data_IF_725441893888
#
_entry.id   IF_725441893888
#
_cell.length_a   1.000
_cell.length_b   1.000
_cell.length_c   1.000
_cell.angle_alpha   90.00
_cell.angle_beta   90.00
_cell.angle_gamma   90.00
#
_symmetry.space_group_name_H-M   'P 1'
#
loop_
_entity.id
_entity.type
_entity.pdbx_description
1 polymer ?
#
# COMPACT_ATOMS: atom_id res chain seq x y z
N UNK A 1 -20.69 17.89 -21.97
CA UNK A 1 -20.44 16.62 -22.01
C UNK A 1 -21.51 16.14 -22.95
N UNK A 2 -21.55 15.56 -23.97
CA UNK A 2 -22.70 14.97 -24.42
C UNK A 2 -22.91 13.65 -24.30
N UNK A 3 -23.74 12.62 -24.59
CA UNK A 3 -23.95 11.42 -24.66
C UNK A 3 -22.50 10.46 -25.67
N UNK A 4 -22.59 11.23 -26.48
CA UNK A 4 -21.33 10.24 -27.53
C UNK A 4 -20.21 10.39 -26.94
N UNK A 5 -19.43 11.37 -26.12
CA UNK A 5 -18.33 11.78 -25.15
C UNK A 5 -18.73 10.29 -23.77
N UNK A 6 -19.41 11.06 -23.06
CA UNK A 6 -19.74 9.95 -21.97
C UNK A 6 -19.50 8.69 -22.38
N UNK A 7 -20.48 8.03 -23.71
CA UNK A 7 -19.90 6.44 -24.45
C UNK A 7 -18.14 6.32 -24.30
N UNK A 8 -17.77 7.39 -25.11
CA UNK A 8 -16.29 7.25 -25.34
C UNK A 8 -15.39 6.60 -23.90
N UNK A 9 -15.99 7.42 -22.82
CA UNK A 9 -15.29 7.25 -21.78
C UNK A 9 -15.70 6.23 -21.03
N UNK A 10 -16.83 6.01 -21.10
CA UNK A 10 -17.54 4.65 -20.44
C UNK A 10 -16.12 3.06 -21.01
N UNK A 11 -15.99 3.21 -22.88
CA UNK A 11 -15.36 2.12 -23.46
C UNK A 11 -13.77 2.54 -22.98
N UNK A 12 -13.90 3.52 -22.44
CA UNK A 12 -11.99 3.05 -21.78
C UNK A 12 -12.06 3.22 -20.81
N UNK A 13 -12.98 2.58 -19.78
CA UNK A 13 -12.90 2.38 -18.24
C UNK A 13 -13.02 0.32 -19.05
N UNK A 14 -13.85 0.18 -19.45
CA UNK A 14 -13.70 -1.54 -20.14
C UNK A 14 -12.86 -1.89 -20.44
N UNK A 15 -11.66 -0.65 -21.53
CA UNK A 15 -10.33 -1.32 -21.75
C UNK A 15 -9.72 -1.10 -20.70
N UNK A 16 -9.59 -0.26 -20.01
CA UNK A 16 -8.49 -0.06 -18.63
C UNK A 16 -9.01 -1.50 -17.71
N UNK A 17 -9.68 -2.36 -17.62
CA UNK A 17 -10.12 -3.03 -17.12
C UNK A 17 -9.56 -4.67 -17.28
N UNK A 18 -9.33 -4.42 -18.90
CA UNK A 18 -9.17 -5.45 -20.16
C UNK A 18 -7.19 -5.41 -19.91
N UNK A 19 -6.97 -4.45 -19.81
CA UNK A 19 -5.24 -4.40 -19.82
C UNK A 19 -4.63 -5.05 -18.34
N UNK A 20 -5.94 -5.01 -17.15
CA UNK A 20 -5.16 -5.47 -16.23
C UNK A 20 -5.81 -6.78 -16.17
N UNK A 21 -6.32 -7.22 -16.68
CA UNK A 21 -7.02 -9.19 -16.89
C UNK A 21 -5.65 -9.47 -18.28
N UNK A 22 -4.71 -8.90 -18.85
CA UNK A 22 -3.93 -8.93 -20.06
C UNK A 22 -2.75 -9.83 -18.89
N UNK A 23 -2.06 -10.73 -19.76
CA UNK A 23 -1.31 -11.38 -19.74
C UNK A 23 0.52 -10.69 -19.93
N UNK A 24 1.39 -11.35 -18.90
CA UNK A 24 2.46 -9.68 -18.99
C UNK A 24 3.48 -10.13 -20.29
N UNK A 25 3.71 -8.93 -21.02
CA UNK A 25 4.73 -8.74 -22.05
C UNK A 25 5.85 -7.96 -21.84
N UNK A 26 7.25 -8.57 -22.02
CA UNK A 26 8.12 -8.17 -21.63
C UNK A 26 8.30 -7.11 -22.91
N UNK A 27 9.26 -5.92 -22.89
CA UNK A 27 9.77 -4.89 -23.82
C UNK A 27 9.22 -3.18 -23.59
N UNK A 28 8.37 -3.68 -22.70
CA UNK A 28 7.46 -1.99 -22.17
C UNK A 28 8.00 -1.38 -21.42
N UNK A 29 8.17 -0.09 -21.52
CA UNK A 29 8.43 0.88 -20.73
C UNK A 29 7.63 2.04 -20.41
N UNK A 30 7.14 2.29 -19.59
CA UNK A 30 6.63 3.80 -19.51
C UNK A 30 7.16 4.54 -18.03
N UNK A 31 7.98 5.44 -17.81
CA UNK A 31 8.52 5.75 -16.50
C UNK A 31 6.99 7.26 -16.21
N UNK A 32 7.19 6.48 -14.56
CA UNK A 32 6.30 7.55 -14.02
C UNK A 32 5.79 9.19 -14.67
N UNK A 33 7.01 9.54 -14.97
CA UNK A 33 6.69 10.98 -15.29
C UNK A 33 5.62 11.16 -17.05
N UNK A 34 5.82 10.27 -17.87
CA UNK A 34 5.19 10.18 -18.93
C UNK A 34 3.56 9.61 -18.24
N UNK A 35 3.72 8.84 -17.59
CA UNK A 35 2.09 8.55 -17.15
C UNK A 35 1.30 9.76 -16.70
N UNK A 36 2.18 10.46 -15.31
CA UNK A 36 1.75 11.32 -15.05
C UNK A 36 1.46 12.12 -16.03
N UNK A 37 2.40 12.87 -17.11
CA UNK A 37 1.82 13.37 -18.13
C UNK A 37 0.76 13.17 -18.66
N UNK A 38 0.70 12.43 -19.42
CA UNK A 38 -1.08 11.85 -19.43
C UNK A 38 -2.36 11.72 -19.24
N UNK A 39 -1.72 11.91 -17.25
CA UNK A 39 -3.10 12.20 -16.43
C UNK A 39 -3.31 13.33 -16.89
N UNK A 40 -2.30 14.34 -16.63
CA UNK A 40 -2.92 15.58 -16.72
C UNK A 40 -3.16 15.82 -18.12
N UNK A 41 -2.26 15.64 -19.09
CA UNK A 41 -2.77 16.11 -21.02
C UNK A 41 -4.38 15.42 -20.83
N UNK A 42 -4.92 14.35 -20.56
CA UNK A 42 -5.97 13.83 -20.48
C UNK A 42 -6.83 14.65 -19.81
N UNK A 43 -7.02 15.09 -18.46
CA UNK A 43 -7.82 15.83 -17.78
C UNK A 43 -7.58 17.36 -18.43
N UNK A 44 -6.68 17.97 -18.51
CA UNK A 44 -6.77 19.52 -19.47
C UNK A 44 -7.88 19.64 -21.03
N UNK A 45 -7.27 18.17 -21.66
CA UNK A 45 -7.97 17.98 -23.22
C UNK A 45 -9.59 17.98 -22.63
N UNK A 46 -10.36 17.25 -21.58
CA UNK A 46 -11.49 17.08 -20.83
C UNK A 46 -12.35 18.23 -20.92
N UNK A 47 -11.40 18.78 -20.33
CA UNK A 47 -11.73 20.40 -20.20
C UNK A 47 -12.02 21.51 -21.15
N UNK A 48 -11.76 21.13 -22.39
CA UNK A 48 -11.63 21.75 -23.58
C UNK A 48 -13.02 20.88 -24.27
N UNK A 49 -13.05 21.95 -25.08
CA UNK A 49 -14.41 21.64 -26.67
C UNK A 49 -13.65 20.21 -27.89
N UNK A 50 -13.74 19.25 -27.42
CA UNK A 50 -13.19 17.76 -27.86
C UNK A 50 -14.00 17.76 -29.31
N UNK A 51 -13.66 17.76 -30.94
CA UNK A 51 -14.17 16.76 -31.30
C UNK A 51 -13.90 15.45 -31.39
N UNK A 52 -14.94 14.43 -32.01
CA UNK A 52 -15.27 12.99 -31.92
C UNK A 52 -13.48 12.38 -31.91
N UNK A 53 -13.10 12.75 -32.93
CA UNK A 53 -11.90 12.39 -33.56
C UNK A 53 -10.46 12.42 -32.65
N UNK A 54 -11.02 13.94 -32.27
CA UNK A 54 -9.51 14.20 -31.34
C UNK A 54 -9.75 13.17 -30.04
N UNK A 55 -11.24 13.26 -29.68
CA UNK A 55 -11.58 12.30 -28.11
C UNK A 55 -10.73 11.10 -28.52
N UNK A 56 -11.14 10.37 -29.65
CA UNK A 56 -10.65 8.82 -29.28
C UNK A 56 -9.35 8.77 -29.18
N UNK A 57 -8.49 10.04 -30.35
CA UNK A 57 -7.48 9.58 -30.19
C UNK A 57 -6.35 10.11 -28.93
N UNK A 58 -6.99 10.82 -28.11
CA UNK A 58 -7.20 10.90 -26.62
C UNK A 58 -7.17 9.85 -25.66
N UNK A 59 -8.37 9.27 -25.85
CA UNK A 59 -8.64 7.57 -24.99
C UNK A 59 -7.49 6.94 -25.58
N UNK A 60 -7.28 6.68 -26.66
CA UNK A 60 -6.01 5.91 -27.39
C UNK A 60 -4.90 6.08 -27.06
N UNK A 61 -3.78 7.34 -27.25
CA UNK A 61 -3.21 7.90 -26.56
C UNK A 61 -2.57 7.60 -24.81
N UNK A 62 -3.76 7.55 -24.19
CA UNK A 62 -4.04 7.32 -22.61
C UNK A 62 -3.96 5.85 -22.78
N UNK A 63 -4.62 5.24 -23.13
CA UNK A 63 -4.99 3.55 -22.96
C UNK A 63 -3.49 3.06 -23.17
N UNK A 64 -3.02 3.46 -24.21
CA UNK A 64 -1.68 3.22 -24.36
C UNK A 64 -0.72 3.11 -23.79
N UNK A 65 -0.48 4.65 -22.81
CA UNK A 65 0.57 5.04 -22.04
C UNK A 65 -0.08 4.32 -20.75
N UNK A 66 -1.35 3.71 -20.00
CA UNK A 66 -1.45 2.91 -19.10
C UNK A 66 -0.76 1.37 -19.30
N UNK A 67 -1.72 1.02 -20.77
CA UNK A 67 -1.07 -0.54 -21.12
C UNK A 67 0.83 -0.62 -20.82
N UNK A 68 1.19 0.29 -21.50
CA UNK A 68 3.09 0.79 -21.08
C UNK A 68 3.42 0.18 -19.53
N UNK A 69 2.29 1.38 -18.97
CA UNK A 69 2.47 1.62 -17.31
C UNK A 69 2.46 -0.06 -16.78
N UNK A 70 1.27 -0.60 -16.95
CA UNK A 70 1.07 -1.85 -16.50
C UNK A 70 1.79 -3.08 -16.70
N UNK A 71 2.00 -3.01 -17.81
CA UNK A 71 3.28 -3.59 -18.44
C UNK A 71 4.63 -3.98 -17.87
N UNK A 72 4.82 -2.66 -17.48
CA UNK A 72 6.07 -2.44 -17.28
C UNK A 72 6.22 -2.47 -15.08
N UNK A 73 5.23 -2.79 -14.81
CA UNK A 73 4.82 -3.22 -13.36
C UNK A 73 5.10 -4.85 -13.46
N UNK A 74 4.00 -5.42 -14.26
CA UNK A 74 3.89 -6.72 -14.17
C UNK A 74 4.80 -7.44 -14.53
N UNK A 75 5.95 -6.82 -15.41
CA UNK A 75 7.46 -7.36 -15.61
C UNK A 75 8.44 -7.71 -14.72
N UNK A 76 8.58 -6.26 -14.31
CA UNK A 76 9.08 -5.96 -12.84
C UNK A 76 9.13 -6.89 -11.41
N UNK A 77 7.64 -7.19 -11.53
CA UNK A 77 7.25 -7.91 -10.16
C UNK A 77 7.05 -9.37 -10.54
N UNK A 78 7.06 -10.00 -11.65
CA UNK A 78 7.01 -11.14 -11.87
C UNK A 78 8.33 -12.17 -11.72
N UNK A 79 9.43 -11.39 -11.90
CA UNK A 79 10.31 -12.16 -11.28
C UNK A 79 11.24 -11.99 -9.71
N UNK A 80 10.11 -11.13 -8.90
CA UNK A 80 10.80 -11.12 -7.56
C UNK A 80 9.67 -12.00 -7.03
N UNK A 81 9.96 -12.09 -5.35
CA UNK A 81 9.62 -13.12 -4.61
C UNK A 81 8.08 -12.66 -3.95
N UNK A 82 7.57 -13.89 -3.81
CA UNK A 82 6.04 -13.36 -3.62
C UNK A 82 5.04 -12.76 -3.10
N UNK A 83 5.93 -12.15 -1.85
CA UNK A 83 5.33 -10.77 -1.17
C UNK A 83 5.32 -9.70 -2.22
N UNK A 84 6.36 -9.37 -3.01
CA UNK A 84 6.60 -8.21 -3.52
C UNK A 84 5.94 -8.87 -4.67
N UNK A 85 5.58 -9.92 -5.44
CA UNK A 85 4.66 -10.19 -6.24
C UNK A 85 2.83 -9.70 -5.88
N UNK A 86 3.06 -9.93 -4.57
CA UNK A 86 1.22 -9.36 -3.88
C UNK A 86 0.87 -8.88 -3.64
N UNK A 87 1.80 -7.38 -2.99
CA UNK A 87 2.05 -6.08 -2.75
C UNK A 87 2.19 -5.72 -4.56
N UNK A 88 2.77 -6.14 -5.50
CA UNK A 88 2.62 -5.43 -6.50
C UNK A 88 0.84 -5.58 -7.41
N UNK A 89 0.28 -6.44 -6.15
CA UNK A 89 -0.70 -6.84 -7.71
C UNK A 89 -1.76 -6.18 -6.29
N UNK A 90 -1.55 -5.80 -5.18
CA UNK A 90 -2.93 -4.84 -4.32
C UNK A 90 -2.45 -3.66 -4.84
N UNK A 91 -1.46 -3.28 -5.29
CA UNK A 91 -0.99 -1.73 -6.08
C UNK A 91 -1.44 -1.49 -7.17
N UNK A 92 -1.48 -2.56 -8.10
CA UNK A 92 -2.46 -2.78 -9.68
C UNK A 92 -3.87 -2.30 -9.31
N UNK A 93 -4.16 -2.86 -8.33
CA UNK A 93 -5.68 -3.14 -8.18
C UNK A 93 -6.18 -1.84 -7.77
N UNK A 94 -5.33 -1.40 -6.85
CA UNK A 94 -5.48 0.52 -6.14
C UNK A 94 -5.57 1.22 -7.81
N UNK A 95 -4.51 1.17 -8.25
CA UNK A 95 -4.43 1.76 -9.52
C UNK A 95 -5.18 2.07 -10.54
N UNK A 96 -5.88 1.03 -10.74
CA UNK A 96 -6.97 -0.01 -11.89
C UNK A 96 -8.56 1.07 -11.32
N UNK A 97 -8.72 1.19 -9.53
CA UNK A 97 -9.61 1.88 -8.84
C UNK A 97 -9.47 3.60 -9.10
N UNK A 98 -8.37 3.60 -9.14
CA UNK A 98 -7.90 5.52 -9.38
C UNK A 98 -8.43 5.52 -10.80
N UNK A 99 -7.83 4.81 -11.61
CA UNK A 99 -7.58 5.56 -12.90
C UNK A 99 -9.27 5.23 -13.87
N UNK A 100 -10.29 4.47 -12.85
CA UNK A 100 -11.65 3.82 -13.41
C UNK A 100 -12.14 5.80 -12.91
N UNK A 101 -11.71 5.82 -11.40
CA UNK A 101 -12.52 6.62 -10.85
C UNK A 101 -12.37 7.74 -11.48
N UNK A 102 -11.17 8.15 -11.78
CA UNK A 102 -10.62 9.69 -12.43
C UNK A 102 -11.47 10.11 -14.11
N UNK A 103 -11.81 8.87 -14.66
CA UNK A 103 -12.59 8.65 -16.15
C UNK A 103 -13.98 8.91 -15.83
N UNK A 104 -14.59 8.26 -14.64
CA UNK A 104 -15.93 8.45 -14.16
C UNK A 104 -16.65 9.71 -13.56
N UNK A 105 -15.50 10.26 -13.09
CA UNK A 105 -15.55 11.90 -12.72
C UNK A 105 -15.42 12.90 -13.61
N UNK A 106 -14.68 12.77 -14.86
CA UNK A 106 -15.14 13.81 -15.80
C UNK A 106 -16.25 13.17 -16.46
N UNK A 107 -16.85 12.07 -16.69
CA UNK A 107 -17.46 11.82 -17.36
C UNK A 107 -19.26 12.14 -17.14
N UNK A 108 -19.04 12.33 -15.27
CA UNK A 108 -20.04 12.50 -14.56
C UNK A 108 -20.23 13.90 -14.36
N UNK A 109 -19.40 15.06 -15.07
CA UNK A 109 -19.45 16.44 -15.13
C UNK A 109 -19.47 16.90 -13.60
N UNK A 110 -18.41 16.24 -12.61
CA UNK A 110 -18.39 16.35 -11.24
C UNK A 110 -17.68 17.63 -11.11
N UNK A 111 -18.15 18.28 -10.41
CA UNK A 111 -17.15 19.94 -10.13
C UNK A 111 -15.27 19.50 -10.36
N UNK A 112 -15.40 20.75 -10.66
CA UNK A 112 -14.05 20.74 -11.07
C UNK A 112 -12.64 20.27 -10.11
N UNK A 113 -12.82 21.43 -9.09
CA UNK A 113 -12.15 20.91 -7.53
C UNK A 113 -12.07 19.30 -7.04
N UNK A 114 -13.14 18.75 -7.07
CA UNK A 114 -13.13 17.18 -6.88
C UNK A 114 -12.60 16.62 -8.10
N UNK A 115 -12.42 17.12 -9.46
CA UNK A 115 -12.10 16.27 -10.61
C UNK A 115 -10.53 16.47 -10.39
N UNK A 116 -9.77 17.81 -9.35
CA UNK A 116 -8.73 17.97 -9.75
C UNK A 116 -8.03 17.37 -8.34
N UNK A 117 -8.43 16.90 -7.29
CA UNK A 117 -8.19 16.26 -6.20
C UNK A 117 -8.23 14.84 -6.41
N UNK A 118 -9.30 14.45 -7.58
CA UNK A 118 -8.65 13.27 -8.06
C UNK A 118 -7.73 12.54 -9.12
N UNK A 119 -7.36 13.50 -9.82
CA UNK A 119 -6.30 14.01 -10.67
C UNK A 119 -5.12 13.57 -9.56
N UNK A 120 -4.70 14.38 -8.49
CA UNK A 120 -4.07 14.33 -7.59
C UNK A 120 -4.00 12.74 -6.84
N UNK A 121 -4.96 12.60 -6.46
CA UNK A 121 -4.48 11.12 -6.05
C UNK A 121 -4.17 9.91 -6.93
N UNK A 122 -4.49 10.12 -8.32
CA UNK A 122 -4.01 9.22 -9.34
C UNK A 122 -2.54 9.48 -9.67
N UNK A 123 -2.60 10.51 -9.63
CA UNK A 123 -0.91 10.79 -9.42
C UNK A 123 0.17 10.12 -8.70
N UNK A 124 -0.55 10.30 -7.39
CA UNK A 124 -0.14 10.08 -6.23
C UNK A 124 0.42 8.28 -6.18
N UNK A 125 -0.98 7.53 -6.92
CA UNK A 125 -0.69 6.18 -6.71
C UNK A 125 0.62 5.84 -8.13
N UNK A 126 0.72 6.60 -9.03
CA UNK A 126 1.76 6.60 -9.69
C UNK A 126 2.78 6.78 -9.66
N UNK A 127 3.13 7.83 -8.82
CA UNK A 127 4.58 7.48 -8.10
C UNK A 127 5.21 7.12 -6.88
N UNK A 128 4.04 6.26 -6.53
CA UNK A 128 4.36 5.30 -5.30
C UNK A 128 4.39 3.71 -6.37
N UNK A 129 4.17 3.78 -7.55
CA UNK A 129 4.82 2.75 -8.24
C UNK A 129 6.48 2.10 -8.18
N UNK A 130 7.50 3.54 -8.00
CA UNK A 130 8.70 3.58 -7.55
C UNK A 130 9.02 2.43 -6.40
N UNK A 131 8.02 2.57 -4.53
CA UNK A 131 8.13 2.00 -3.88
C UNK A 131 8.00 0.93 -3.96
N UNK A 132 7.20 -0.42 -4.73
CA UNK A 132 6.93 -1.53 -5.24
C UNK A 132 8.49 -1.86 -5.46
N UNK A 133 9.29 -1.21 -6.40
CA UNK A 133 10.81 -1.40 -6.74
C UNK A 133 11.65 -1.23 -6.00
N UNK A 134 11.68 -0.59 -4.94
CA UNK A 134 12.45 -0.45 -3.75
C UNK A 134 13.35 -2.19 -4.13
N UNK A 135 14.74 -2.34 -3.61
CA UNK A 135 14.52 -4.05 -2.90
C UNK A 135 13.84 -4.26 -2.30
N UNK A 136 14.30 -5.92 -2.20
CA UNK A 136 13.09 -6.64 -1.19
C UNK A 136 13.27 -6.36 0.00
N UNK A 137 14.71 -5.96 0.62
CA UNK A 137 15.22 -5.86 2.11
C UNK A 137 14.50 -4.18 2.31
N UNK A 138 14.29 -3.40 1.59
CA UNK A 138 13.76 -2.13 1.14
C UNK A 138 12.55 -2.01 1.59
N UNK A 139 11.67 -3.02 0.61
CA UNK A 139 10.33 -2.96 0.74
C UNK A 139 9.85 -3.60 1.80
N UNK A 140 10.49 -4.70 2.88
CA UNK A 140 10.18 -5.24 3.70
C UNK A 140 10.66 -4.21 5.31
N UNK A 141 11.44 -3.35 4.84
CA UNK A 141 12.13 -2.81 6.25
C UNK A 141 11.02 -2.23 6.26
N UNK A 142 10.28 -0.92 4.89
CA UNK A 142 8.97 0.17 5.01
C UNK A 142 7.90 -0.42 5.19
N UNK A 143 7.57 -2.05 4.98
CA UNK A 143 6.22 -2.28 5.49
C UNK A 143 6.31 -2.74 7.26
N UNK A 144 7.70 -3.42 7.77
CA UNK A 144 7.95 -2.98 9.25
C UNK A 144 7.67 -1.64 9.59
N UNK A 145 8.36 -0.48 9.19
CA UNK A 145 8.63 0.70 9.33
C UNK A 145 6.84 1.22 9.36
N UNK A 146 6.21 0.67 8.77
CA UNK A 146 5.13 1.40 8.69
C UNK A 146 4.02 0.89 9.83
N UNK A 147 4.20 -0.51 10.62
CA UNK A 147 3.93 -0.96 11.84
C UNK A 147 4.26 -0.02 12.56
N UNK A 148 5.93 -0.14 12.65
CA UNK A 148 6.48 0.51 14.24
C UNK A 148 5.87 1.90 14.44
N UNK A 149 5.46 2.99 12.92
CA UNK A 149 4.69 4.39 13.66
C UNK A 149 3.47 4.14 13.64
N UNK A 150 2.61 2.82 13.44
CA UNK A 150 1.64 2.19 13.91
C UNK A 150 1.23 2.39 15.60
N UNK A 151 2.65 1.64 15.95
CA UNK A 151 2.76 1.16 17.44
C UNK A 151 2.68 2.67 18.13
N UNK A 152 3.90 3.22 17.48
CA UNK A 152 4.57 4.50 18.22
C UNK A 152 2.88 5.63 18.07
N UNK A 153 2.48 6.38 17.34
CA UNK A 153 0.91 6.70 16.91
C UNK A 153 0.34 6.10 18.26
N UNK A 154 -0.22 4.94 18.58
CA UNK A 154 -0.72 4.38 19.22
C UNK A 154 -0.40 4.32 20.83
N UNK A 155 0.75 4.80 21.44
CA UNK A 155 1.27 5.36 22.27
C UNK A 155 1.31 6.43 22.71
N UNK A 156 1.25 7.18 22.26
CA UNK A 156 1.02 8.41 22.51
C UNK A 156 -0.38 9.12 22.21
N UNK A 157 -0.99 8.25 21.83
CA UNK A 157 -2.62 8.29 22.08
C UNK A 157 -3.10 7.50 23.89
N UNK A 158 -2.10 6.65 24.19
CA UNK A 158 -2.46 6.14 25.39
C UNK A 158 -1.42 6.91 26.68
N UNK A 159 -0.44 7.79 25.95
CA UNK A 159 0.37 8.17 27.09
C UNK A 159 -0.36 9.27 28.03
N UNK A 160 -1.00 9.92 27.85
CA UNK A 160 -2.27 10.79 28.54
C UNK A 160 -2.95 10.24 29.47
N UNK A 161 -2.94 8.80 29.69
CA UNK A 161 -3.56 7.85 30.95
C UNK A 161 -2.62 7.25 31.87
N UNK A 162 -3.36 7.91 33.18
CA UNK A 162 -2.05 7.38 34.19
C UNK A 162 -2.47 6.07 34.73
N UNK A 163 -3.15 5.20 33.72
CA UNK A 163 -3.20 3.43 34.12
C UNK A 163 -1.99 3.02 32.93
N UNK A 164 -0.79 3.62 31.91
CA UNK A 164 -0.59 2.73 31.11
C UNK A 164 0.82 2.57 31.07
N UNK A 165 1.68 2.64 32.10
CA UNK A 165 3.11 2.19 32.84
C UNK A 165 3.43 0.58 31.90
N UNK A 166 2.52 0.16 32.51
CA UNK A 166 3.12 -1.36 31.84
C UNK A 166 2.86 -1.60 29.99
N UNK A 167 1.61 -1.12 29.74
CA UNK A 167 1.09 -1.03 28.10
C UNK A 167 2.17 -0.39 27.66
N UNK A 168 2.74 0.71 28.02
CA UNK A 168 3.45 1.87 26.98
C UNK A 168 5.01 0.92 27.38
N UNK A 169 5.43 -0.02 28.46
CA UNK A 169 6.25 -0.75 28.43
C UNK A 169 6.09 -1.78 27.22
N UNK A 170 5.23 -2.56 27.00
CA UNK A 170 5.36 -3.33 26.26
C UNK A 170 5.45 -2.76 24.89
N UNK A 171 4.88 -1.70 24.50
CA UNK A 171 4.65 -1.29 22.77
C UNK A 171 5.91 -0.53 23.03
N UNK A 172 6.82 0.09 23.70
CA UNK A 172 8.33 0.67 23.42
C UNK A 172 9.25 -0.83 23.22
N UNK A 173 8.99 -2.19 24.48
CA UNK A 173 9.64 -3.01 23.91
C UNK A 173 9.36 -3.76 22.64
N UNK A 174 8.58 -3.75 21.67
CA UNK A 174 7.67 -4.07 20.85
C UNK A 174 8.85 -3.08 19.59
N UNK A 175 8.75 -1.84 19.35
CA UNK A 175 9.22 -1.16 18.94
C UNK A 175 10.70 -1.26 18.56
N UNK A 176 11.55 -1.07 19.60
CA UNK A 176 12.69 -1.66 19.72
C UNK A 176 13.01 -2.63 18.96
N UNK A 177 12.25 -4.18 19.31
CA UNK A 177 12.48 -5.20 18.58
C UNK A 177 12.21 -4.88 16.96
N UNK A 178 11.15 -4.55 16.51
CA UNK A 178 10.78 -4.34 15.04
C UNK A 178 12.01 -3.29 14.61
N UNK A 179 11.98 -2.12 14.87
CA UNK A 179 13.31 -1.09 14.53
C UNK A 179 14.84 -2.00 14.27
N UNK A 180 15.02 -3.16 15.61
CA UNK A 180 16.25 -3.68 15.16
C UNK A 180 16.34 -4.90 14.11
N UNK A 181 14.66 -5.33 14.12
CA UNK A 181 14.80 -6.63 12.70
C UNK A 181 15.01 -5.06 11.48
N UNK A 182 13.74 -4.51 11.35
CA UNK A 182 14.48 -3.58 10.11
C UNK A 182 15.97 -2.85 9.91
N UNK A 183 16.35 -2.66 10.72
CA UNK A 183 18.36 -2.35 10.66
C UNK A 183 18.91 -3.65 10.27
N UNK A 184 18.47 -4.99 10.32
CA UNK A 184 19.30 -6.10 10.01
C UNK A 184 18.68 -6.81 8.72
N UNK A 185 17.68 -6.78 8.69
CA UNK A 185 16.80 -6.56 7.09
C UNK A 185 17.84 -5.62 5.58
N UNK A 186 17.70 -4.07 6.67
CA UNK A 186 18.85 -3.38 5.86
C UNK A 186 20.23 -4.18 5.49
N UNK A 187 20.92 -4.17 6.49
CA UNK A 187 21.97 -5.03 6.42
C UNK A 187 22.07 -6.25 5.74
N UNK A 188 21.48 -7.03 5.10
CA UNK A 188 21.24 -8.20 4.58
C UNK A 188 22.04 -9.25 5.17
N UNK A 189 21.25 -9.32 6.84
CA UNK A 189 21.60 -10.06 7.34
C UNK A 189 20.18 -11.61 7.76
N UNK A 190 19.22 -10.75 6.87
CA UNK A 190 18.27 -11.63 7.07
C UNK A 190 17.79 -12.59 5.77
N UNK A 191 17.66 -13.28 5.56
CA UNK A 191 17.12 -14.49 4.13
C UNK A 191 16.06 -13.89 3.67
N UNK A 192 16.07 -13.82 2.45
CA UNK A 192 14.81 -13.74 1.44
C UNK A 192 13.25 -14.33 2.22
N UNK A 193 13.91 -15.89 2.30
CA UNK A 193 12.64 -16.40 2.35
C UNK A 193 11.95 -16.00 3.40
N UNK A 194 12.40 -15.52 5.22
CA UNK A 194 12.06 -15.65 6.15
C UNK A 194 11.35 -13.86 6.33
N UNK A 195 12.04 -13.29 5.17
CA UNK A 195 11.00 -12.24 5.51
C UNK A 195 9.45 -11.74 5.28
N UNK A 196 9.09 -12.96 4.98
CA UNK A 196 7.23 -13.07 4.29
C UNK A 196 6.86 -13.23 5.77
N UNK A 197 7.96 -13.97 6.38
CA UNK A 197 7.05 -14.12 7.58
C UNK A 197 7.53 -13.10 9.02
N UNK A 198 8.05 -12.48 8.46
CA UNK A 198 8.74 -10.86 9.15
C UNK A 198 7.38 -9.89 9.50
N UNK A 199 6.89 -9.39 8.03
CA UNK A 199 5.82 -8.80 7.35
C UNK A 199 4.63 -9.24 8.54
N UNK A 200 4.69 -10.82 8.32
CA UNK A 200 3.26 -11.21 8.57
C UNK A 200 3.31 -10.91 10.33
N UNK A 201 4.12 -11.31 10.82
CA UNK A 201 4.19 -11.15 12.15
C UNK A 201 4.16 -9.78 13.00
N UNK A 202 4.93 -8.88 12.32
CA UNK A 202 4.97 -7.39 12.82
C UNK A 202 3.94 -6.79 12.37
N UNK A 203 2.52 -7.15 11.43
CA UNK A 203 1.35 -7.08 10.73
C UNK A 203 0.53 -7.95 12.41
N UNK A 204 0.71 -8.99 12.76
CA UNK A 204 -0.21 -9.81 14.00
C UNK A 204 -0.26 -9.15 15.10
N UNK A 205 1.07 -8.63 15.31
CA UNK A 205 1.99 -7.94 16.78
C UNK A 205 1.31 -6.15 16.84
N UNK A 206 1.14 -6.02 15.75
CA UNK A 206 0.21 -4.26 15.65
C UNK A 206 -0.83 -4.40 16.06
N UNK A 207 -1.67 -5.41 15.40
CA UNK A 207 -2.88 -5.58 15.50
C UNK A 207 -3.12 -6.24 16.80
N UNK A 208 -2.25 -7.06 17.62
CA UNK A 208 -2.47 -7.50 18.72
C UNK A 208 -2.46 -6.38 20.06
N UNK A 209 -1.33 -5.36 19.82
CA UNK A 209 -0.57 -4.13 20.70
C UNK A 209 -2.47 -3.07 20.99
N UNK A 210 -2.45 -2.95 19.55
CA UNK A 210 -3.79 -2.16 19.10
C UNK A 210 -5.01 -2.48 20.31
N UNK A 211 -4.99 -4.09 19.45
CA UNK A 211 -5.96 -4.23 20.87
C UNK A 211 -6.07 -4.36 22.30
N UNK A 212 -5.07 -4.81 22.59
CA UNK A 212 -4.17 -4.27 23.99
C UNK A 212 -4.21 -3.10 24.57
N UNK A 213 -3.74 -1.94 24.09
CA UNK A 213 -4.23 -0.90 24.11
C UNK A 213 -6.05 -0.16 24.33
N UNK A 214 -6.70 -0.56 23.47
CA UNK A 214 -8.20 -0.69 23.49
C UNK A 214 -8.74 -1.64 24.72
N UNK A 215 -8.23 -2.84 25.10
CA UNK A 215 -8.97 -3.25 26.34
C UNK A 215 -8.25 -2.83 27.89
N UNK A 216 -6.97 -2.20 27.81
CA UNK A 216 -6.47 -1.56 29.11
C UNK A 216 -7.62 -0.21 28.94
N UNK A 217 -7.97 0.74 28.16
CA UNK A 217 -8.21 1.99 27.84
C UNK A 217 -10.14 1.65 28.56
N UNK A 218 -10.77 0.79 28.52
CA UNK A 218 -11.71 0.20 28.17
C UNK A 218 -12.19 -0.68 29.79
N UNK A 219 -11.41 -1.38 30.51
CA UNK A 219 -11.43 -2.44 31.11
C UNK A 219 -11.46 -2.04 32.44
N UNK A 220 -12.59 -1.94 33.34
CA UNK A 220 -12.83 -2.18 34.73
C UNK A 220 -12.80 -3.26 35.06
N UNK A 221 -12.94 -4.36 34.60
CA UNK A 221 -13.68 -5.36 34.99
C UNK A 221 -13.07 -6.83 35.06
N UNK A 222 -13.03 -7.94 36.13
CA UNK A 222 -12.35 -9.06 35.84
C UNK A 222 -12.01 -9.52 34.31
N UNK A 223 -13.44 -9.93 33.48
CA UNK A 223 -13.53 -10.19 31.97
C UNK A 223 -11.97 -9.60 31.16
N UNK A 224 -11.80 -8.21 31.44
CA UNK A 224 -10.67 -8.01 31.02
C UNK A 224 -9.09 -8.00 30.61
N UNK A 225 -8.83 -8.88 32.90
CA UNK A 225 -7.58 -9.20 32.97
C UNK A 225 -7.23 -10.82 32.40
N UNK A 226 -8.60 -11.29 31.97
CA UNK A 226 -8.12 -12.55 31.44
C UNK A 226 -7.52 -12.70 30.07
N UNK A 227 -8.52 -11.53 29.32
CA UNK A 227 -8.48 -11.00 27.70
C UNK A 227 -7.11 -10.30 27.97
N UNK A 228 -6.40 -9.81 28.44
CA UNK A 228 -5.30 -9.07 28.63
C UNK A 228 -3.86 -9.97 28.81
N UNK A 229 -4.50 -10.86 30.06
CA UNK A 229 -3.25 -12.62 29.83
C UNK A 229 -3.22 -13.45 28.50
N UNK A 230 -4.26 -13.33 28.15
CA UNK A 230 -4.50 -14.04 26.67
C UNK A 230 -3.65 -13.16 25.47
N UNK A 231 -4.07 -12.20 25.68
CA UNK A 231 -3.26 -11.39 24.23
C UNK A 231 -1.44 -11.17 24.75
N UNK A 232 -1.35 -11.08 26.22
CA UNK A 232 0.25 -11.33 26.40
C UNK A 232 0.67 -12.75 25.81
N UNK A 233 0.25 -13.51 26.36
CA UNK A 233 0.12 -15.37 25.82
C UNK A 233 0.81 -15.25 24.27
N UNK A 234 0.02 -14.55 23.45
CA UNK A 234 -0.41 -14.37 21.97
C UNK A 234 0.64 -13.90 21.24
N UNK A 235 1.58 -12.37 22.07
CA UNK A 235 2.10 -11.87 21.42
C UNK A 235 3.72 -12.35 22.02
N UNK A 236 3.95 -13.80 23.27
CA UNK A 236 4.98 -14.27 23.48
C UNK A 236 5.23 -15.52 22.22
N UNK A 237 3.96 -15.73 22.25
CA UNK A 237 4.11 -16.87 21.17
C UNK A 237 3.79 -16.34 19.55
N UNK A 238 3.95 -15.47 19.39
CA UNK A 238 4.46 -14.60 18.56
C UNK A 238 5.57 -14.40 17.76
N UNK A 239 6.12 -14.29 19.02
CA UNK A 239 7.95 -13.64 19.25
C UNK A 239 8.74 -14.73 19.15
N UNK A 240 8.31 -15.70 19.88
CA UNK A 240 8.48 -17.23 20.08
C UNK A 240 8.99 -17.60 18.63
N UNK A 241 8.24 -17.44 17.30
CA UNK A 241 7.86 -17.82 16.13
C UNK A 241 8.98 -17.39 15.35
N UNK A 242 8.98 -16.25 15.53
CA UNK A 242 10.11 -15.22 15.01
C UNK A 242 11.45 -15.63 15.13
N UNK A 243 11.89 -16.04 16.92
CA UNK A 243 12.98 -16.47 17.09
C UNK A 243 14.01 -17.43 16.54
N UNK A 244 12.80 -17.92 15.56
CA UNK A 244 13.80 -19.52 14.76
C UNK A 244 14.25 -18.72 13.25
N UNK A 245 13.70 -17.55 13.38
CA UNK A 245 14.62 -16.67 11.94
C UNK A 245 16.39 -15.99 12.40
N UNK A 246 17.08 -16.64 11.53
CA UNK A 246 18.73 -16.70 11.26
C UNK A 246 18.88 -14.76 10.97
N UNK A 247 19.19 -14.70 12.27
CA UNK A 247 19.92 -13.00 12.86
C UNK A 247 18.64 -12.32 13.45
N UNK A 248 18.31 -12.88 14.06
CA UNK A 248 17.59 -12.46 14.88
C UNK A 248 16.99 -12.82 16.34
N UNK A 249 17.88 -14.23 16.96
CA UNK A 249 18.38 -15.30 17.85
C UNK A 249 18.27 -14.13 18.89
N UNK A 250 19.41 -12.87 18.98
CA UNK A 250 20.14 -12.18 19.66
C UNK A 250 19.13 -11.27 20.32
N UNK A 251 18.03 -10.70 19.29
CA UNK A 251 17.22 -9.39 19.90
C UNK A 251 16.93 -9.80 20.72
N UNK A 252 16.84 -9.02 22.10
CA UNK A 252 16.29 -9.13 23.40
C UNK A 252 15.11 -8.48 23.39
N UNK A 253 13.88 -9.18 24.02
CA UNK A 253 12.14 -8.65 24.59
C UNK A 253 12.51 -8.24 25.89
#
# INVERSE_FOLDING_TARGET
>A
MDDSQAICLLRLCQKLDQIHESPTYSGYSCPISRMTHEIYKFHLAMSSSLDDESLKSLCEDFSTCYLCFIMSIKDRISHLDRIIQTAGEDYLAKLRKEAVRFIEDIASEMEDKVQLVNVGKFCEVVEKSSEIFESLQGFICKEIDKEIEQMKSAVEDIADEDLAEEVIGVFNKSVGFWEEVCRRVRDGRIRPDDCERLVRASQEVCKTLDYLACCYLTGEDEESNIEIQELNEKLRSLYSDISGVEGIQDIVL
#
